data_IF_322038466422
#
_entry.id   IF_322038466422
#
_cell.length_a   1.000
_cell.length_b   1.000
_cell.length_c   1.000
_cell.angle_alpha   90.00
_cell.angle_beta   90.00
_cell.angle_gamma   90.00
#
_symmetry.space_group_name_H-M   'P 1'
#
loop_
_entity.id
_entity.type
_entity.pdbx_description
1 polymer ?
#
# COMPACT_ATOMS: atom_id res chain seq x y z
N UNK A 1 -85.99 9.14 -24.35
CA UNK A 1 -84.89 8.83 -24.60
C UNK A 1 -84.05 9.93 -24.78
N UNK A 2 -83.32 10.05 -23.54
CA UNK A 2 -82.00 11.09 -23.16
C UNK A 2 -80.77 10.32 -22.97
N UNK A 3 -79.95 10.80 -23.78
CA UNK A 3 -78.81 10.01 -24.17
C UNK A 3 -77.61 9.86 -22.98
N UNK A 4 -77.25 8.90 -22.69
CA UNK A 4 -76.10 8.49 -21.16
C UNK A 4 -74.89 8.37 -21.89
N UNK A 5 -74.44 8.66 -22.94
CA UNK A 5 -73.14 8.70 -23.30
C UNK A 5 -71.76 9.29 -23.59
N UNK A 6 -72.05 10.27 -22.74
CA UNK A 6 -71.10 11.22 -22.90
C UNK A 6 -69.99 11.26 -21.74
N UNK A 7 -70.43 11.17 -20.60
CA UNK A 7 -70.04 11.39 -19.48
C UNK A 7 -68.75 10.42 -19.27
N UNK A 8 -68.63 9.34 -19.98
CA UNK A 8 -67.65 8.05 -19.30
C UNK A 8 -66.29 8.16 -20.19
N UNK A 9 -66.32 9.38 -21.26
CA UNK A 9 -65.28 9.37 -22.63
C UNK A 9 -64.56 10.77 -21.56
N UNK A 10 -64.90 11.71 -20.90
CA UNK A 10 -64.19 12.67 -20.47
C UNK A 10 -63.77 12.40 -19.17
N UNK A 11 -63.70 11.14 -18.40
CA UNK A 11 -63.30 10.75 -17.23
C UNK A 11 -62.08 9.90 -17.67
N UNK A 12 -62.31 9.25 -18.55
CA UNK A 12 -61.02 8.50 -19.24
C UNK A 12 -59.98 9.00 -19.42
N UNK A 13 -60.09 10.57 -19.94
CA UNK A 13 -59.12 11.21 -20.79
C UNK A 13 -58.83 12.13 -19.66
N UNK A 14 -58.60 12.26 -18.64
CA UNK A 14 -58.23 13.22 -17.37
C UNK A 14 -57.51 12.37 -16.86
N UNK A 15 -58.07 11.07 -16.66
CA UNK A 15 -56.76 9.97 -15.79
C UNK A 15 -55.63 9.81 -16.58
N UNK A 16 -55.71 9.58 -18.13
CA UNK A 16 -54.59 9.62 -19.01
C UNK A 16 -53.63 10.86 -18.43
N UNK A 17 -54.32 11.82 -18.58
CA UNK A 17 -53.37 12.83 -18.51
C UNK A 17 -52.69 13.48 -17.11
N UNK A 18 -53.07 13.15 -16.32
CA UNK A 18 -52.56 13.35 -14.85
C UNK A 18 -51.47 11.99 -14.49
N UNK A 19 -51.59 10.63 -15.17
CA UNK A 19 -50.77 9.19 -14.82
C UNK A 19 -49.58 9.86 -16.05
N UNK A 20 -50.00 10.44 -17.33
CA UNK A 20 -48.62 10.88 -18.13
C UNK A 20 -47.72 12.08 -17.13
N UNK A 21 -48.87 12.83 -16.30
CA UNK A 21 -47.81 14.12 -15.87
C UNK A 21 -46.83 13.54 -14.50
N UNK A 22 -47.31 12.01 -14.04
CA UNK A 22 -46.73 12.23 -12.65
C UNK A 22 -45.43 11.10 -13.23
N UNK A 23 -45.45 10.50 -14.89
CA UNK A 23 -44.25 9.28 -14.71
C UNK A 23 -43.29 10.73 -15.73
N UNK A 24 -43.77 11.68 -16.05
CA UNK A 24 -42.79 13.08 -16.39
C UNK A 24 -42.19 13.82 -15.64
N UNK A 25 -42.30 13.32 -13.95
CA UNK A 25 -41.62 13.95 -12.38
C UNK A 25 -40.46 12.75 -12.90
N UNK A 26 -39.48 12.86 -13.70
CA UNK A 26 -38.20 12.44 -14.03
C UNK A 26 -37.69 12.43 -12.65
N UNK A 27 -37.08 10.77 -12.99
CA UNK A 27 -35.58 10.92 -11.56
C UNK A 27 -35.18 11.73 -11.59
N UNK A 28 -34.50 13.23 -10.94
CA UNK A 28 -33.98 13.79 -10.84
C UNK A 28 -32.62 13.39 -10.11
N UNK A 29 -31.43 12.88 -10.87
CA UNK A 29 -30.57 11.84 -11.10
C UNK A 29 -29.70 13.16 -9.84
N UNK A 30 -29.09 12.95 -8.67
CA UNK A 30 -28.29 14.21 -8.11
C UNK A 30 -27.05 14.29 -8.52
N UNK A 31 -26.73 15.51 -9.36
CA UNK A 31 -25.93 15.57 -9.92
C UNK A 31 -24.76 16.85 -9.20
N UNK A 32 -23.61 15.97 -8.94
CA UNK A 32 -22.67 17.44 -7.78
C UNK A 32 -21.42 17.18 -8.72
N UNK A 33 -21.29 19.14 -8.44
CA UNK A 33 -20.03 19.29 -8.94
C UNK A 33 -18.91 19.31 -7.61
N UNK A 34 -17.58 19.76 -8.01
CA UNK A 34 -16.91 19.91 -6.62
C UNK A 34 -17.31 20.97 -5.86
N UNK A 35 -18.17 21.99 -6.00
CA UNK A 35 -18.41 23.18 -5.75
C UNK A 35 -19.86 22.98 -5.06
N UNK A 36 -20.88 22.36 -5.26
CA UNK A 36 -21.94 21.93 -4.73
C UNK A 36 -22.23 20.45 -4.03
N UNK A 37 -20.89 19.75 -4.15
CA UNK A 37 -21.55 18.60 -3.19
C UNK A 37 -21.14 19.03 -1.59
N UNK A 38 -21.94 18.31 -0.46
CA UNK A 38 -21.93 18.50 0.26
C UNK A 38 -20.77 18.29 1.20
N UNK A 39 -20.46 19.00 2.42
CA UNK A 39 -19.43 18.52 3.20
C UNK A 39 -19.89 17.93 4.56
N UNK A 40 -19.41 17.40 4.53
CA UNK A 40 -19.96 16.03 5.74
C UNK A 40 -20.01 16.50 7.47
N UNK A 41 -18.67 17.38 7.14
CA UNK A 41 -18.50 18.29 8.77
C UNK A 41 -19.40 19.22 9.03
N UNK A 42 -19.91 20.29 7.73
CA UNK A 42 -20.83 20.75 8.16
C UNK A 42 -22.17 20.82 7.73
N UNK A 43 -22.04 19.72 6.91
CA UNK A 43 -23.73 19.95 5.91
C UNK A 43 -23.95 18.40 6.30
N UNK A 44 -23.73 17.32 7.69
CA UNK A 44 -24.58 16.04 7.61
C UNK A 44 -25.70 15.33 7.28
N UNK A 45 -26.41 15.97 7.36
CA UNK A 45 -28.02 15.95 7.18
C UNK A 45 -28.31 15.99 5.58
N UNK A 46 -27.55 16.78 4.77
CA UNK A 46 -27.85 16.55 3.16
C UNK A 46 -26.32 15.14 2.57
N UNK A 47 -25.41 14.88 3.73
CA UNK A 47 -24.99 13.38 3.67
C UNK A 47 -25.31 12.03 4.46
N UNK A 48 -26.71 12.24 4.87
CA UNK A 48 -27.42 10.94 5.49
C UNK A 48 -26.47 10.87 6.40
N UNK A 49 -26.08 11.21 7.43
CA UNK A 49 -25.51 11.19 8.81
C UNK A 49 -26.53 11.87 9.81
N UNK A 50 -26.02 11.48 10.89
CA UNK A 50 -27.23 11.86 12.12
C UNK A 50 -26.43 13.22 12.34
N UNK A 51 -25.16 13.13 12.67
CA UNK A 51 -23.80 13.95 13.36
C UNK A 51 -22.62 13.92 12.10
N UNK A 52 -22.05 15.33 12.58
CA UNK A 52 -20.96 15.71 11.41
C UNK A 52 -19.79 14.31 11.30
N UNK A 53 -18.78 13.81 10.39
CA UNK A 53 -18.42 13.19 9.81
C UNK A 53 -17.21 13.32 8.86
N UNK A 54 -16.90 11.92 8.14
CA UNK A 54 -15.80 12.21 7.15
C UNK A 54 -16.63 11.18 6.08
N UNK A 55 -17.43 10.75 6.04
CA UNK A 55 -18.38 9.98 4.79
C UNK A 55 -19.33 10.78 4.20
N UNK A 56 -19.69 11.37 3.24
CA UNK A 56 -20.58 11.17 2.90
C UNK A 56 -21.18 10.73 1.49
N UNK A 57 -22.45 10.16 1.50
CA UNK A 57 -23.10 9.67 0.54
C UNK A 57 -24.72 9.99 0.19
N UNK A 58 -24.52 11.60 -0.24
CA UNK A 58 -26.27 11.78 -0.48
C UNK A 58 -27.03 11.17 -1.56
N UNK A 59 -26.53 10.61 -2.31
CA UNK A 59 -27.20 9.66 -3.43
C UNK A 59 -28.06 7.75 -2.54
N UNK A 60 -27.21 7.94 -1.66
CA UNK A 60 -27.15 6.59 -1.06
C UNK A 60 -26.79 5.22 -1.18
N UNK A 61 -25.74 5.32 -2.32
CA UNK A 61 -25.32 4.18 -3.51
C UNK A 61 -25.04 3.14 -1.96
N UNK A 62 -24.57 3.35 -0.78
CA UNK A 62 -24.10 2.82 0.42
C UNK A 62 -25.38 2.48 0.82
N UNK A 63 -25.82 1.55 1.77
CA UNK A 63 -26.95 1.16 2.74
C UNK A 63 -26.55 1.89 4.04
N UNK A 64 -27.66 1.81 4.59
CA UNK A 64 -27.28 2.69 5.93
C UNK A 64 -27.21 1.76 6.99
N UNK A 65 -26.83 0.31 6.96
CA UNK A 65 -26.42 -0.46 7.98
C UNK A 65 -24.38 -0.19 7.48
N UNK A 66 -24.33 -0.11 6.34
CA UNK A 66 -22.63 0.16 5.08
C UNK A 66 -22.15 1.23 5.87
N UNK A 67 -22.66 2.22 5.03
CA UNK A 67 -22.68 3.60 6.39
C UNK A 67 -21.93 3.47 7.55
N UNK A 68 -22.93 3.57 8.56
CA UNK A 68 -22.69 3.37 9.84
C UNK A 68 -21.23 2.63 10.54
N UNK A 69 -21.16 1.50 9.12
CA UNK A 69 -20.13 0.43 9.61
C UNK A 69 -18.72 1.09 9.19
N UNK A 70 -18.64 1.62 8.15
CA UNK A 70 -17.75 2.27 7.55
C UNK A 70 -17.26 3.92 8.23
N UNK A 71 -18.33 4.46 9.11
CA UNK A 71 -18.28 5.61 9.83
C UNK A 71 -17.61 5.12 11.44
N UNK A 72 -18.10 3.97 11.64
CA UNK A 72 -17.28 3.40 13.26
C UNK A 72 -15.92 3.32 12.55
N UNK A 73 -15.55 2.41 11.65
CA UNK A 73 -13.90 1.72 11.23
C UNK A 73 -13.42 3.01 11.01
N UNK A 74 -13.60 4.48 10.49
CA UNK A 74 -13.04 5.73 9.95
C UNK A 74 -12.83 6.05 11.52
N UNK A 75 -13.92 6.05 12.37
CA UNK A 75 -13.37 6.98 13.94
C UNK A 75 -12.55 6.08 14.39
N UNK A 76 -12.00 4.39 14.34
CA UNK A 76 -11.63 3.45 15.14
C UNK A 76 -10.46 4.18 14.46
N UNK A 77 -10.19 3.78 13.31
CA UNK A 77 -8.75 4.99 12.58
C UNK A 77 -8.24 5.90 12.68
N UNK A 78 -9.18 7.00 12.88
CA UNK A 78 -8.78 8.52 13.73
C UNK A 78 -8.37 8.30 15.14
N UNK A 79 -9.00 7.78 16.49
CA UNK A 79 -7.96 7.59 17.73
C UNK A 79 -6.67 6.50 17.38
N UNK A 80 -6.55 5.99 16.24
CA UNK A 80 -5.28 5.32 16.18
C UNK A 80 -4.34 6.21 15.14
N UNK A 81 -4.33 7.39 14.92
CA UNK A 81 -3.57 7.97 13.94
C UNK A 81 -3.50 9.30 15.18
N UNK A 82 -4.56 9.78 15.69
CA UNK A 82 -4.79 11.00 16.87
C UNK A 82 -2.66 10.90 17.61
N UNK A 83 -2.50 9.71 18.13
CA UNK A 83 -1.00 9.29 18.71
C UNK A 83 0.39 9.77 17.98
N UNK A 84 -0.05 9.64 16.61
CA UNK A 84 1.33 9.42 15.51
C UNK A 84 1.40 10.96 14.67
N UNK A 85 2.67 11.70 15.85
CA UNK A 85 2.91 13.05 15.68
C UNK A 85 3.68 13.01 14.31
N UNK A 86 2.94 14.04 13.41
CA UNK A 86 3.37 14.54 11.86
C UNK A 86 4.64 15.21 12.10
N UNK A 87 6.05 14.62 11.16
CA UNK A 87 7.20 14.97 11.41
C UNK A 87 7.24 16.14 10.26
N UNK A 88 6.21 16.21 9.52
CA UNK A 88 6.29 17.20 8.02
C UNK A 88 6.85 18.41 8.47
N UNK A 89 7.46 19.86 8.13
CA UNK A 89 7.99 20.86 8.62
C UNK A 89 7.06 21.93 8.93
N UNK A 90 5.80 22.07 8.19
CA UNK A 90 4.37 22.33 7.71
C UNK A 90 3.29 21.81 9.39
N UNK A 91 3.86 20.70 9.53
CA UNK A 91 2.68 20.30 10.69
C UNK A 91 3.41 20.49 11.89
N UNK A 92 4.87 20.98 12.10
CA UNK A 92 5.88 21.22 13.28
C UNK A 92 4.90 22.06 14.30
N UNK A 93 4.17 23.39 13.61
CA UNK A 93 3.52 24.48 14.41
C UNK A 93 1.89 23.53 14.99
N UNK A 94 1.59 22.92 14.34
CA UNK A 94 0.12 21.99 14.66
C UNK A 94 0.07 20.58 15.04
N UNK A 95 1.08 19.93 16.25
CA UNK A 95 1.64 19.18 16.59
C UNK A 95 0.00 18.03 17.00
N UNK A 96 -0.60 18.60 16.62
CA UNK A 96 -2.48 17.78 17.16
C UNK A 96 -2.88 17.66 16.04
N UNK A 97 -2.33 17.88 14.39
CA UNK A 97 -2.79 17.40 13.16
C UNK A 97 -2.64 16.34 13.44
N UNK A 98 -3.35 14.88 12.97
CA UNK A 98 -3.38 13.94 12.61
C UNK A 98 -3.72 13.63 11.04
N UNK A 99 -3.59 12.22 10.66
CA UNK A 99 -4.39 11.62 9.41
C UNK A 99 -5.77 12.31 9.59
N UNK A 100 -6.29 12.60 8.24
CA UNK A 100 -7.97 13.14 8.14
C UNK A 100 -8.02 12.47 7.04
N UNK A 101 -9.37 11.73 6.83
CA UNK A 101 -9.76 10.66 5.94
C UNK A 101 -10.99 11.19 5.29
N UNK A 102 -10.78 11.56 4.14
CA UNK A 102 -12.82 11.88 3.95
C UNK A 102 -12.94 10.59 3.02
N UNK A 103 -14.53 10.15 2.80
CA UNK A 103 -14.76 9.27 1.63
C UNK A 103 -16.16 10.02 0.97
N UNK A 104 -16.11 10.12 0.37
CA UNK A 104 -16.95 10.66 -0.56
C UNK A 104 -17.68 9.88 -1.56
N UNK A 105 -18.37 9.41 -1.65
CA UNK A 105 -19.43 8.37 -2.04
C UNK A 105 -20.46 9.20 -3.74
N UNK A 106 -20.54 9.13 -4.72
CA UNK A 106 -21.19 9.89 -5.46
C UNK A 106 -21.81 9.11 -6.59
N UNK A 107 -23.34 8.79 -7.11
CA UNK A 107 -23.56 8.31 -8.41
C UNK A 107 -22.70 9.00 -9.28
N UNK A 108 -23.22 10.23 -9.81
CA UNK A 108 -22.18 11.06 -11.32
C UNK A 108 -21.63 11.88 -11.10
N UNK A 109 -20.64 12.03 -11.14
CA UNK A 109 -20.18 13.21 -11.21
C UNK A 109 -20.34 14.40 -12.04
N UNK A 110 -20.22 15.34 -12.20
CA UNK A 110 -20.90 16.53 -13.22
C UNK A 110 -22.44 17.00 -13.11
N UNK A 111 -22.64 18.15 -13.96
CA UNK A 111 -24.03 18.29 -14.18
C UNK A 111 -24.46 18.40 -15.59
N UNK A 112 -24.12 17.65 -16.33
CA UNK A 112 -24.20 17.29 -17.45
C UNK A 112 -24.17 16.01 -18.57
N UNK A 113 -25.17 14.94 -18.19
CA UNK A 113 -25.36 13.54 -18.02
C UNK A 113 -24.18 13.34 -19.60
N UNK A 114 -24.04 13.84 -20.59
CA UNK A 114 -23.21 13.21 -21.68
C UNK A 114 -21.67 13.69 -21.56
N UNK A 115 -21.61 14.58 -20.56
CA UNK A 115 -20.07 15.29 -20.49
C UNK A 115 -18.93 14.09 -19.78
N UNK A 116 -18.35 13.78 -20.39
CA UNK A 116 -17.40 13.16 -19.15
C UNK A 116 -16.68 14.04 -18.02
N UNK A 117 -16.61 14.12 -16.76
CA UNK A 117 -15.76 14.54 -15.77
C UNK A 117 -14.93 13.67 -15.54
N UNK A 118 -13.56 14.96 -15.70
CA UNK A 118 -12.15 13.87 -14.80
C UNK A 118 -12.44 14.25 -13.56
N UNK A 119 -12.40 13.01 -12.63
CA UNK A 119 -12.58 12.44 -11.66
C UNK A 119 -10.97 13.46 -10.96
N UNK A 120 -10.08 13.10 -11.32
CA UNK A 120 -8.62 13.94 -10.26
C UNK A 120 -9.11 15.24 -10.32
N UNK A 121 -9.65 16.15 -11.52
CA UNK A 121 -9.82 17.53 -11.30
C UNK A 121 -10.70 17.65 -10.35
N UNK A 122 -12.00 16.60 -10.62
CA UNK A 122 -13.12 17.03 -9.38
C UNK A 122 -12.58 17.00 -7.93
N UNK A 123 -11.94 15.68 -7.58
CA UNK A 123 -11.51 15.64 -6.11
C UNK A 123 -9.98 16.69 -5.72
N UNK A 124 -9.42 16.58 -6.97
CA UNK A 124 -8.27 18.07 -6.53
C UNK A 124 -9.17 19.42 -5.84
N UNK A 125 -10.13 19.99 -6.57
CA UNK A 125 -10.96 20.97 -6.45
C UNK A 125 -11.66 20.77 -5.10
N UNK A 126 -12.27 19.45 -5.28
CA UNK A 126 -12.94 19.24 -3.78
C UNK A 126 -12.66 19.24 -2.22
N UNK A 127 -11.19 18.55 -2.23
CA UNK A 127 -10.06 18.72 -1.21
C UNK A 127 -9.34 20.18 -1.21
N UNK A 128 -9.66 21.20 -2.07
CA UNK A 128 -9.34 22.25 -1.76
C UNK A 128 -10.31 23.19 -1.11
N UNK A 129 -11.44 22.92 -0.94
CA UNK A 129 -12.98 23.46 -0.56
C UNK A 129 -12.95 23.44 0.83
N UNK A 130 -12.52 21.69 0.91
CA UNK A 130 -13.06 20.81 2.32
C UNK A 130 -11.43 21.73 2.90
N UNK A 131 -11.07 21.69 2.29
CA UNK A 131 -9.63 22.89 3.29
C UNK A 131 -9.74 24.05 3.37
N UNK A 132 -11.12 24.75 3.12
CA UNK A 132 -11.31 25.90 3.18
C UNK A 132 -10.07 26.82 2.38
N UNK A 133 -9.43 26.55 1.10
CA UNK A 133 -8.45 27.12 0.49
C UNK A 133 -7.50 27.37 1.41
N UNK A 134 -6.93 27.04 2.53
CA UNK A 134 -5.47 26.66 3.40
C UNK A 134 -4.31 27.29 1.91
N UNK A 135 -3.75 28.18 2.65
CA UNK A 135 -2.30 28.16 1.96
C UNK A 135 -1.32 26.73 1.75
N UNK A 136 -1.04 27.11 0.27
CA UNK A 136 0.10 25.75 0.26
C UNK A 136 0.97 25.71 1.18
N UNK A 137 1.59 26.42 2.41
CA UNK A 137 2.58 25.99 3.31
C UNK A 137 1.44 25.47 4.56
N UNK A 138 0.18 25.54 4.47
CA UNK A 138 -0.54 24.89 5.97
C UNK A 138 -0.08 23.28 6.07
N UNK A 139 0.12 23.08 6.99
CA UNK A 139 -0.41 21.43 7.28
C UNK A 139 -1.29 20.23 6.61
N UNK A 140 -0.90 19.98 5.58
CA UNK A 140 -1.94 19.04 4.56
C UNK A 140 -1.62 18.02 5.00
N UNK A 141 -2.63 17.12 5.85
CA UNK A 141 -2.65 15.71 6.71
C UNK A 141 -4.30 15.18 6.35
N UNK A 142 -4.68 15.33 5.00
CA UNK A 142 -6.04 15.41 4.73
C UNK A 142 -6.10 14.14 3.06
N UNK A 143 -5.95 13.04 3.49
CA UNK A 143 -6.63 12.03 2.48
C UNK A 143 -8.17 12.30 2.12
N UNK A 144 -8.34 12.16 0.86
CA UNK A 144 -9.86 12.24 -0.10
C UNK A 144 -9.93 11.03 -1.13
N UNK A 145 -10.78 10.49 -0.66
CA UNK A 145 -11.30 8.72 -1.60
C UNK A 145 -12.82 9.65 -2.05
N UNK A 146 -12.30 9.66 -3.77
CA UNK A 146 -14.10 10.08 -4.31
C UNK A 146 -14.17 8.80 -5.33
N UNK A 147 -15.42 7.96 -4.75
CA UNK A 147 -16.10 6.70 -5.45
C UNK A 147 -17.34 7.10 -6.20
N UNK A 148 -17.31 7.23 -7.55
CA UNK A 148 -18.37 7.14 -8.79
C UNK A 148 -18.64 6.36 -9.17
N UNK A 149 -20.06 5.64 -8.37
CA UNK A 149 -20.58 4.90 -8.86
C UNK A 149 -20.81 4.57 -11.06
N UNK A 150 -21.32 5.74 -11.00
CA UNK A 150 -22.06 5.50 -12.40
C UNK A 150 -20.81 6.08 -13.39
N UNK A 151 -19.55 6.45 -13.12
CA UNK A 151 -18.58 6.79 -13.92
C UNK A 151 -17.74 5.44 -13.99
N UNK A 152 -17.69 4.85 -12.86
CA UNK A 152 -17.01 3.40 -12.31
C UNK A 152 -15.57 3.88 -11.76
N UNK A 153 -15.56 5.02 -11.55
CA UNK A 153 -14.08 5.36 -11.28
C UNK A 153 -13.83 5.86 -9.93
N UNK A 154 -12.55 5.44 -8.83
CA UNK A 154 -11.97 5.19 -7.89
C UNK A 154 -11.20 6.19 -8.47
N UNK A 155 -10.97 7.54 -7.32
CA UNK A 155 -9.55 8.55 -7.71
C UNK A 155 -9.41 8.91 -5.89
N UNK A 156 -7.84 8.70 -5.41
CA UNK A 156 -7.37 9.17 -4.28
C UNK A 156 -6.45 10.06 -4.62
N UNK A 157 -6.78 11.27 -3.23
CA UNK A 157 -5.61 12.23 -3.52
C UNK A 157 -5.42 12.59 -2.19
N UNK A 158 -4.04 12.31 -2.12
CA UNK A 158 -3.22 12.44 -0.05
C UNK A 158 -3.01 14.22 -0.40
N UNK A 159 -2.77 14.70 0.83
CA UNK A 159 -2.22 15.73 1.03
C UNK A 159 -0.29 15.90 1.05
N UNK A 160 0.32 16.72 0.97
CA UNK A 160 1.35 16.62 0.87
C UNK A 160 1.92 16.18 2.39
N UNK A 161 1.91 16.64 3.25
CA UNK A 161 2.25 16.47 4.26
C UNK A 161 1.60 15.04 5.25
N UNK A 162 0.86 14.15 4.73
CA UNK A 162 1.03 12.79 4.83
C UNK A 162 2.14 11.80 4.45
N UNK A 163 2.67 12.23 3.48
CA UNK A 163 4.02 11.72 3.26
C UNK A 163 3.98 9.85 2.51
N UNK A 164 2.26 9.71 2.12
CA UNK A 164 1.62 8.82 1.70
C UNK A 164 2.39 8.94 0.06
N UNK A 165 2.50 8.03 -0.66
CA UNK A 165 3.23 7.94 -1.59
C UNK A 165 2.41 7.65 -2.69
N UNK A 166 1.66 7.76 -4.28
CA UNK A 166 1.03 7.87 -5.44
C UNK A 166 0.89 6.12 -5.43
N UNK A 167 1.96 5.69 -5.58
CA UNK A 167 2.14 4.30 -5.29
C UNK A 167 1.31 3.55 -4.55
N UNK A 168 1.45 4.20 -3.45
CA UNK A 168 0.52 3.11 -2.21
C UNK A 168 -0.89 3.12 -2.65
N UNK A 169 -1.19 4.50 -2.88
CA UNK A 169 -2.80 5.05 -3.22
C UNK A 169 -3.24 3.91 -4.38
N UNK A 170 -2.47 3.58 -5.64
CA UNK A 170 -2.61 3.04 -6.79
C UNK A 170 -2.67 1.57 -6.27
N UNK A 171 -1.57 0.92 -5.23
CA UNK A 171 -2.01 -0.13 -4.62
C UNK A 171 -3.03 -0.49 -4.26
N UNK A 172 -3.64 0.50 -3.18
CA UNK A 172 -4.66 0.87 -1.66
C UNK A 172 -5.99 0.32 -3.17
N UNK A 173 -6.22 0.77 -4.04
CA UNK A 173 -7.32 0.43 -5.19
C UNK A 173 -7.08 -0.53 -5.82
N UNK A 174 -6.04 -0.98 -6.33
CA UNK A 174 -5.82 -2.40 -6.97
C UNK A 174 -5.85 -3.53 -5.81
N UNK A 175 -5.81 -3.59 -4.37
CA UNK A 175 -6.33 -4.98 -3.79
C UNK A 175 -7.69 -5.13 -3.33
N UNK A 176 -8.10 -3.70 -3.63
CA UNK A 176 -9.95 -3.25 -3.71
C UNK A 176 -10.64 -3.49 -5.01
N UNK A 177 -10.03 -3.91 -5.84
CA UNK A 177 -11.22 -3.74 -7.15
C UNK A 177 -12.09 -4.73 -7.47
N UNK A 178 -12.05 -5.88 -6.87
CA UNK A 178 -12.59 -6.92 -6.90
C UNK A 178 -14.32 -6.62 -5.61
N UNK A 179 -13.79 -6.11 -4.97
CA UNK A 179 -15.19 -5.47 -4.24
C UNK A 179 -15.60 -4.17 -4.85
N UNK A 180 -15.19 -3.55 -5.56
CA UNK A 180 -16.26 -2.57 -6.27
C UNK A 180 -16.46 -2.88 -7.97
N UNK A 181 -15.95 -3.78 -8.36
CA UNK A 181 -16.20 -5.08 -9.65
C UNK A 181 -17.57 -5.57 -8.97
N UNK A 182 -17.85 -6.02 -7.91
CA UNK A 182 -18.69 -6.81 -7.17
C UNK A 182 -19.82 -5.82 -6.29
N UNK A 183 -19.73 -4.61 -6.72
CA UNK A 183 -20.85 -3.43 -6.35
C UNK A 183 -20.78 -3.28 -4.24
N UNK A 184 -19.53 -4.03 -3.95
CA UNK A 184 -19.40 -3.91 -2.44
C UNK A 184 -18.68 -2.98 -2.15
N UNK A 185 -19.38 -1.63 -2.40
CA UNK A 185 -18.57 -0.18 -2.65
C UNK A 185 -17.97 -0.47 -0.90
N UNK A 186 -18.56 -0.59 0.13
CA UNK A 186 -18.22 0.26 1.51
C UNK A 186 -16.72 -0.88 2.04
N UNK A 187 -16.77 -2.00 1.51
CA UNK A 187 -15.86 -3.05 1.63
C UNK A 187 -14.78 -2.55 1.03
N UNK A 188 -14.87 -2.65 -0.09
CA UNK A 188 -13.63 -1.90 -0.77
C UNK A 188 -12.94 -0.55 -0.24
N UNK A 189 -13.79 0.55 0.03
CA UNK A 189 -13.64 1.82 0.73
C UNK A 189 -12.89 1.40 1.94
N UNK A 190 -13.33 0.31 3.00
CA UNK A 190 -12.73 0.09 4.08
C UNK A 190 -11.41 -0.34 3.68
N UNK A 191 -11.15 -1.07 2.95
CA UNK A 191 -9.77 -1.78 2.75
C UNK A 191 -9.05 -0.66 2.69
N UNK A 192 -9.30 0.46 1.26
CA UNK A 192 -8.40 1.51 1.09
C UNK A 192 -8.15 1.86 1.62
N UNK A 193 -8.89 2.70 3.12
CA UNK A 193 -8.52 3.30 4.37
C UNK A 193 -7.60 2.79 5.26
N UNK A 194 -7.90 1.33 5.29
CA UNK A 194 -7.04 0.39 6.09
C UNK A 194 -5.22 0.75 5.50
N UNK A 195 -4.93 0.31 4.71
CA UNK A 195 -3.88 0.18 4.18
C UNK A 195 -3.15 1.95 3.72
N UNK A 196 -4.18 2.43 3.59
CA UNK A 196 -3.42 3.91 4.01
C UNK A 196 -3.09 4.46 5.38
N UNK A 197 -4.45 4.19 6.27
CA UNK A 197 -3.73 4.41 7.56
C UNK A 197 -2.64 3.71 8.22
N UNK A 198 -2.65 2.36 7.74
CA UNK A 198 -1.18 1.13 8.22
C UNK A 198 0.05 2.21 7.21
N UNK A 199 -0.16 2.84 6.08
CA UNK A 199 1.07 3.48 5.26
C UNK A 199 1.94 4.87 6.11
N UNK A 200 0.47 5.21 6.57
CA UNK A 200 0.78 6.65 7.23
C UNK A 200 1.46 6.45 8.65
N UNK A 201 0.90 5.68 9.54
CA UNK A 201 1.70 5.32 10.86
C UNK A 201 3.14 4.71 10.25
N UNK A 202 3.83 3.85 9.25
CA UNK A 202 4.58 3.41 9.34
C UNK A 202 5.93 4.45 8.69
N UNK A 203 5.26 5.52 8.06
CA UNK A 203 5.62 6.46 7.52
C UNK A 203 6.39 7.69 8.79
N UNK A 204 5.87 7.43 9.74
CA UNK A 204 5.98 8.60 10.43
C UNK A 204 6.46 7.37 12.08
N UNK A 205 6.17 6.78 12.62
CA UNK A 205 6.67 6.12 13.63
C UNK A 205 7.86 5.14 13.53
N UNK A 206 9.04 5.09 12.11
CA UNK A 206 9.60 4.41 11.65
C UNK A 206 11.51 5.29 11.71
N UNK A 207 11.11 6.79 12.08
CA UNK A 207 12.06 7.71 12.03
C UNK A 207 12.96 7.64 13.66
N UNK A 208 13.60 6.47 13.74
CA UNK A 208 14.55 6.56 14.95
C UNK A 208 14.90 8.25 14.70
N UNK A 209 15.13 9.27 15.75
CA UNK A 209 16.14 10.19 16.08
C UNK A 209 17.12 10.31 15.37
N UNK A 210 18.08 10.95 14.69
CA UNK A 210 19.06 10.51 14.15
C UNK A 210 20.37 10.71 15.50
N UNK A 211 21.27 9.85 15.24
CA UNK A 211 22.22 9.79 17.10
C UNK A 211 22.57 11.12 16.91
N UNK A 212 22.19 12.22 17.83
CA UNK A 212 22.45 13.49 18.28
C UNK A 212 23.11 12.76 19.36
N UNK A 213 24.82 12.45 19.68
CA UNK A 213 25.71 12.45 20.34
C UNK A 213 25.03 11.49 21.84
N UNK A 214 24.00 11.00 21.82
CA UNK A 214 24.19 10.26 23.14
C UNK A 214 23.84 8.38 22.46
N UNK A 215 25.26 8.07 23.37
CA UNK A 215 26.26 6.32 23.21
C UNK A 215 24.81 5.90 23.49
N UNK A 216 23.80 5.13 22.41
CA UNK A 216 22.75 4.22 22.83
C UNK A 216 23.34 3.03 23.15
N UNK A 217 23.40 2.24 24.66
CA UNK A 217 23.16 1.15 24.91
C UNK A 217 22.49 -0.20 23.84
N UNK A 218 23.34 -1.08 23.46
CA UNK A 218 22.74 -2.02 22.47
C UNK A 218 21.23 -2.18 22.91
N UNK A 219 21.15 -2.82 24.57
CA UNK A 219 20.26 -3.37 25.01
C UNK A 219 19.50 -2.34 24.60
N UNK A 220 19.03 -1.35 24.73
CA UNK A 220 17.67 -0.44 24.60
C UNK A 220 16.71 -0.49 23.38
N UNK A 221 17.78 -0.59 21.97
CA UNK A 221 17.79 -0.78 20.44
C UNK A 221 16.83 -2.00 20.40
N UNK A 222 17.46 -3.13 20.92
CA UNK A 222 16.98 -4.43 20.93
C UNK A 222 15.39 -4.84 21.74
N UNK A 223 15.38 -4.04 22.34
CA UNK A 223 14.35 -4.12 23.61
C UNK A 223 13.12 -3.50 23.05
N UNK A 224 13.40 -2.35 22.18
CA UNK A 224 12.69 -1.45 21.41
C UNK A 224 12.35 -2.35 20.21
N UNK A 225 12.96 -3.19 19.62
CA UNK A 225 12.70 -3.86 18.26
C UNK A 225 12.00 -5.07 18.34
N UNK A 226 12.31 -6.00 19.75
CA UNK A 226 11.20 -6.91 20.48
C UNK A 226 10.00 -6.46 21.26
N UNK A 227 9.89 -5.16 21.44
CA UNK A 227 8.56 -4.79 21.78
C UNK A 227 7.65 -4.55 20.49
N UNK A 228 7.89 -3.79 19.49
CA UNK A 228 7.72 -3.50 18.39
C UNK A 228 7.16 -5.09 17.99
N UNK A 229 8.12 -5.70 17.39
CA UNK A 229 7.72 -7.26 17.15
C UNK A 229 6.48 -8.01 17.63
N UNK A 230 6.78 -7.98 19.11
CA UNK A 230 5.38 -8.70 19.98
C UNK A 230 4.10 -7.95 19.93
N UNK A 231 3.83 -6.85 19.22
CA UNK A 231 3.13 -5.93 19.37
C UNK A 231 2.18 -6.29 17.87
N UNK A 232 2.79 -7.06 16.77
CA UNK A 232 2.16 -6.95 15.87
C UNK A 232 1.26 -8.30 15.86
N UNK A 233 0.01 -7.53 15.37
CA UNK A 233 -1.05 -9.04 15.83
C UNK A 233 -0.89 -10.03 14.65
N UNK A 234 -0.85 -11.13 14.97
CA UNK A 234 -0.81 -12.03 14.40
C UNK A 234 -1.53 -12.27 13.60
N UNK A 235 -1.52 -11.76 12.15
CA UNK A 235 -2.80 -11.91 10.99
C UNK A 235 -2.93 -13.38 10.79
N UNK A 236 -3.84 -14.63 11.26
CA UNK A 236 -4.33 -15.82 11.29
C UNK A 236 -4.78 -15.53 9.72
N UNK A 237 -4.19 -16.32 9.10
CA UNK A 237 -4.34 -16.37 7.49
C UNK A 237 -5.91 -17.44 7.59
N UNK A 238 -6.72 -17.02 7.14
CA UNK A 238 -8.10 -17.67 6.87
C UNK A 238 -7.46 -18.37 5.69
N UNK A 239 -7.83 -19.57 5.74
CA UNK A 239 -7.77 -20.22 4.23
C UNK A 239 -9.14 -20.55 3.62
N UNK A 240 -9.51 -20.04 3.14
CA UNK A 240 -10.59 -19.71 2.43
C UNK A 240 -11.10 -21.12 1.18
N UNK A 241 -11.72 -22.13 1.94
CA UNK A 241 -11.92 -23.25 1.04
C UNK A 241 -12.77 -22.99 -0.36
N UNK A 242 -12.19 -23.38 -1.18
CA UNK A 242 -12.99 -23.14 -2.75
C UNK A 242 -13.67 -24.21 -2.51
N UNK A 243 -15.35 -23.86 -2.79
CA UNK A 243 -15.93 -25.17 -2.94
C UNK A 243 -16.09 -25.81 -4.03
N UNK A 244 -15.83 -26.97 -4.18
CA UNK A 244 -15.99 -28.02 -5.72
C UNK A 244 -16.88 -27.63 -6.66
N UNK A 245 -16.34 -27.62 -8.15
CA UNK A 245 -17.44 -27.18 -9.36
C UNK A 245 -18.08 -28.51 -10.07
N UNK A 246 -18.58 -29.38 -9.23
CA UNK A 246 -19.39 -30.12 -9.82
C UNK A 246 -21.05 -30.40 -9.08
N UNK A 247 -21.94 -29.44 -9.51
CA UNK A 247 -23.33 -29.97 -9.88
C UNK A 247 -24.30 -28.96 -9.81
N UNK A 248 -25.08 -28.82 -11.17
CA UNK A 248 -26.37 -28.84 -11.34
C UNK A 248 -26.42 -27.07 -12.62
N UNK A 249 -26.87 -27.05 -13.33
CA UNK A 249 -27.29 -26.19 -14.58
C UNK A 249 -28.65 -25.93 -14.28
N UNK A 250 -28.92 -24.67 -13.96
CA UNK A 250 -30.10 -24.45 -15.24
C UNK A 250 -29.70 -22.70 -16.07
N UNK A 251 -30.26 -22.99 -17.09
CA UNK A 251 -30.21 -22.23 -18.39
C UNK A 251 -31.02 -21.17 -18.01
N UNK A 252 -30.08 -19.76 -18.18
CA UNK A 252 -30.90 -18.16 -18.12
C UNK A 252 -30.02 -17.48 -19.62
N UNK A 253 -30.81 -17.24 -19.98
CA UNK A 253 -30.37 -16.04 -21.54
C UNK A 253 -30.61 -14.91 -21.19
N UNK A 254 -29.74 -14.42 -21.70
CA UNK A 254 -29.94 -12.65 -21.36
C UNK A 254 -28.51 -12.25 -22.28
N UNK A 255 -28.39 -11.17 -23.12
CA UNK A 255 -28.03 -10.05 -24.15
C UNK A 255 -26.18 -10.29 -23.50
N UNK A 256 -25.41 -9.46 -24.58
CA UNK A 256 -24.85 -8.88 -24.47
C UNK A 256 -24.51 -7.12 -24.53
N UNK A 257 -24.48 -6.56 -22.98
CA UNK A 257 -24.03 -5.10 -22.90
C UNK A 257 -22.46 -5.51 -22.46
N UNK A 258 -22.04 -4.44 -23.74
CA UNK A 258 -20.76 -4.64 -23.80
C UNK A 258 -19.70 -3.71 -22.71
N UNK A 259 -19.85 -3.85 -21.18
CA UNK A 259 -19.66 -3.13 -20.25
C UNK A 259 -17.88 -3.22 -20.65
N UNK A 260 -17.23 -1.11 -20.62
CA UNK A 260 -16.26 -1.02 -20.74
C UNK A 260 -15.64 -1.57 -18.92
N UNK A 261 -14.35 -2.17 -18.72
CA UNK A 261 -13.43 -1.96 -17.62
C UNK A 261 -13.32 -1.38 -16.38
N UNK A 262 -13.19 -1.21 -15.81
CA UNK A 262 -12.99 -0.16 -14.35
C UNK A 262 -11.25 0.29 -15.31
N UNK A 263 -10.97 1.48 -15.29
CA UNK A 263 -9.56 1.85 -15.32
C UNK A 263 -8.99 2.48 -14.55
N UNK A 264 -7.70 2.22 -13.77
CA UNK A 264 -6.87 3.48 -13.39
C UNK A 264 -6.10 4.14 -14.70
N UNK A 265 -5.90 5.30 -14.27
CA UNK A 265 -5.61 6.27 -15.40
C UNK A 265 -4.19 6.99 -15.10
N UNK A 266 -3.28 5.94 -16.46
CA UNK A 266 -1.88 6.97 -17.23
C UNK A 266 -0.75 7.03 -16.42
N UNK A 267 0.12 6.67 -16.96
CA UNK A 267 1.70 7.14 -17.29
C UNK A 267 2.34 6.60 -18.31
N UNK A 268 3.22 7.70 -19.27
CA UNK A 268 3.66 6.94 -20.21
C UNK A 268 5.44 6.91 -20.33
N UNK A 269 6.11 6.48 -21.57
CA UNK A 269 7.28 5.77 -21.75
C UNK A 269 8.09 6.18 -22.78
N UNK A 270 9.41 6.73 -22.64
CA UNK A 270 10.46 6.22 -23.44
C UNK A 270 11.58 6.21 -23.10
N UNK A 271 12.41 5.37 -23.63
CA UNK A 271 14.32 4.89 -23.44
C UNK A 271 15.03 5.12 -24.83
N UNK A 272 16.23 5.29 -24.96
CA UNK A 272 17.18 5.12 -25.79
C UNK A 272 18.72 4.46 -25.41
N UNK A 273 18.93 4.25 -26.02
CA UNK A 273 20.41 3.14 -25.37
C UNK A 273 21.66 3.76 -25.31
N UNK A 274 23.04 3.89 -24.80
CA UNK A 274 24.07 4.16 -24.15
C UNK A 274 24.90 3.30 -24.59
N UNK A 275 26.01 3.66 -24.63
CA UNK A 275 27.18 2.46 -25.22
C UNK A 275 28.34 3.01 -24.06
N UNK A 276 29.07 1.91 -23.54
CA UNK A 276 30.48 1.73 -22.54
C UNK A 276 31.52 2.13 -22.92
N UNK A 277 32.45 2.75 -22.31
CA UNK A 277 33.67 3.12 -22.65
C UNK A 277 34.49 2.54 -21.03
N UNK A 278 36.00 2.44 -21.59
CA UNK A 278 36.53 1.69 -20.26
C UNK A 278 36.96 2.49 -18.76
N UNK A 279 37.79 1.60 -18.05
CA UNK A 279 38.04 2.15 -16.97
C UNK A 279 39.67 2.23 -16.67
N UNK A 280 40.03 3.28 -15.62
CA UNK A 280 41.47 3.28 -15.73
C UNK A 280 41.79 4.52 -14.02
N UNK A 281 41.91 4.08 -12.87
CA UNK A 281 42.52 4.46 -11.79
C UNK A 281 42.19 4.32 -10.65
N UNK A 282 42.93 3.37 -9.39
CA UNK A 282 42.52 3.35 -8.30
C UNK A 282 42.02 4.55 -7.30
N UNK A 283 41.26 4.92 -6.86
CA UNK A 283 40.64 6.22 -6.54
C UNK A 283 40.43 5.89 -4.93
N UNK A 284 41.34 6.18 -4.02
CA UNK A 284 41.30 5.59 -2.93
C UNK A 284 39.91 6.34 -2.30
N UNK A 285 39.04 4.97 -1.71
CA UNK A 285 37.64 5.60 -0.82
C UNK A 285 38.04 5.72 0.73
N UNK A 286 37.34 6.62 0.67
CA UNK A 286 37.17 6.58 2.37
C UNK A 286 36.41 5.09 3.10
N UNK A 287 36.83 5.03 4.65
CA UNK A 287 36.39 3.75 4.55
C UNK A 287 35.09 3.84 5.35
N UNK A 288 34.49 4.60 5.65
CA UNK A 288 32.93 5.28 5.60
C UNK A 288 32.13 4.43 4.98
N UNK A 289 32.85 4.70 3.19
CA UNK A 289 32.07 4.36 2.01
C UNK A 289 31.87 3.53 1.05
N UNK A 290 33.45 2.60 1.80
CA UNK A 290 33.34 0.82 1.19
C UNK A 290 32.48 0.43 1.36
N UNK A 291 31.32 0.46 2.31
CA UNK A 291 29.90 -0.11 2.17
C UNK A 291 29.14 -0.17 0.83
N UNK A 292 28.80 1.27 1.01
CA UNK A 292 27.93 1.74 -0.28
C UNK A 292 28.74 1.81 -1.78
N UNK A 293 30.18 1.88 -1.89
CA UNK A 293 30.89 1.50 -2.87
C UNK A 293 30.32 -0.17 -3.35
N UNK A 294 30.36 -1.14 -2.84
CA UNK A 294 30.20 -2.25 -2.90
C UNK A 294 29.25 -2.75 -3.20
N UNK A 295 28.21 -2.01 -2.86
CA UNK A 295 26.33 -2.21 -2.68
C UNK A 295 26.16 -1.73 -4.56
N UNK A 296 26.98 -0.51 -4.81
CA UNK A 296 26.73 0.44 -5.90
C UNK A 296 27.91 -0.56 -6.85
N UNK A 297 28.58 -0.93 -7.00
CA UNK A 297 29.46 -1.99 -7.78
C UNK A 297 29.10 -3.44 -7.93
N UNK A 298 28.09 -4.01 -6.76
CA UNK A 298 26.83 -5.18 -7.22
C UNK A 298 25.73 -4.77 -7.75
N UNK A 299 24.87 -3.63 -7.62
CA UNK A 299 23.89 -3.27 -8.62
C UNK A 299 24.26 -3.19 -9.97
N UNK A 300 25.64 -2.48 -10.33
CA UNK A 300 26.44 -2.51 -11.83
C UNK A 300 26.09 -3.91 -12.21
N UNK A 301 26.91 -4.78 -11.55
CA UNK A 301 27.55 -6.00 -11.53
C UNK A 301 25.98 -6.47 -12.80
N UNK A 302 25.20 -6.71 -11.62
CA UNK A 302 23.88 -7.58 -11.95
C UNK A 302 22.89 -6.79 -13.06
N UNK A 303 23.00 -5.24 -12.89
CA UNK A 303 21.78 -4.81 -13.87
C UNK A 303 22.41 -3.49 -15.02
N UNK A 304 23.29 -3.51 -14.89
CA UNK A 304 24.34 -2.95 -16.03
C UNK A 304 24.94 -1.42 -15.65
N UNK A 305 25.33 -0.44 -16.14
CA UNK A 305 25.80 0.72 -15.59
C UNK A 305 25.19 2.08 -16.17
N UNK A 306 24.04 1.40 -16.84
CA UNK A 306 22.50 2.65 -16.86
C UNK A 306 22.44 3.50 -15.74
N UNK A 307 22.76 4.99 -15.50
CA UNK A 307 23.23 5.72 -14.55
C UNK A 307 21.20 5.81 -13.59
N UNK A 308 20.56 5.66 -14.80
CA UNK A 308 18.89 6.16 -14.79
C UNK A 308 18.28 5.39 -13.61
N UNK A 309 18.61 3.83 -13.72
CA UNK A 309 18.46 2.75 -13.22
C UNK A 309 19.16 2.32 -11.70
N UNK A 310 20.38 2.59 -11.57
CA UNK A 310 20.80 2.63 -10.76
C UNK A 310 20.72 2.84 -9.34
N UNK A 311 19.74 3.87 -9.35
CA UNK A 311 18.90 3.98 -7.68
C UNK A 311 18.44 2.46 -7.60
N UNK A 312 17.20 2.26 -7.97
CA UNK A 312 16.22 0.97 -8.29
C UNK A 312 17.27 -0.10 -8.13
N UNK A 313 18.09 -0.37 -8.74
CA UNK A 313 19.29 -1.80 -8.97
C UNK A 313 20.19 -1.35 -7.62
N UNK A 314 20.22 -0.40 -7.12
CA UNK A 314 20.92 -0.52 -5.45
C UNK A 314 19.73 -0.93 -4.49
N UNK A 315 18.30 -0.42 -4.61
CA UNK A 315 17.51 -0.85 -3.57
C UNK A 315 17.05 -2.03 -3.94
N UNK A 316 17.04 -2.96 -5.06
CA UNK A 316 16.50 -3.99 -5.13
C UNK A 316 17.95 -5.11 -4.35
N UNK A 317 19.16 -4.45 -4.73
CA UNK A 317 20.05 -5.37 -3.70
C UNK A 317 20.13 -5.05 -2.32
N UNK A 318 19.84 -3.92 -1.77
CA UNK A 318 19.44 -3.84 -0.31
C UNK A 318 17.94 -4.71 0.26
N UNK A 319 17.18 -4.46 -0.56
CA UNK A 319 15.87 -5.67 -0.51
C UNK A 319 16.06 -6.90 -0.18
N UNK A 320 17.11 -7.59 -1.31
CA UNK A 320 17.37 -9.23 -1.24
C UNK A 320 18.44 -9.26 -0.05
N UNK A 321 19.23 -8.51 0.22
CA UNK A 321 20.22 -8.82 1.53
C UNK A 321 19.44 -8.59 2.86
N UNK A 322 18.55 -7.77 2.72
CA UNK A 322 17.56 -7.40 3.77
C UNK A 322 16.87 -8.79 3.92
N UNK A 323 15.95 -9.44 2.74
CA UNK A 323 15.15 -10.50 3.13
C UNK A 323 16.00 -11.43 3.67
N UNK A 324 17.20 -12.14 2.76
CA UNK A 324 18.37 -12.81 3.34
C UNK A 324 18.59 -12.93 5.01
N UNK A 325 18.69 -12.09 5.63
CA UNK A 325 18.55 -11.94 7.32
C UNK A 325 17.52 -11.44 7.59
N UNK A 326 16.64 -11.56 7.45
CA UNK A 326 15.48 -12.38 7.83
C UNK A 326 15.04 -13.24 7.81
N UNK A 327 15.57 -13.89 6.42
CA UNK A 327 15.19 -15.57 6.47
C UNK A 327 16.29 -16.17 7.38
N UNK A 328 17.38 -15.72 7.84
CA UNK A 328 18.45 -15.83 8.72
C UNK A 328 17.93 -15.81 9.91
N UNK A 329 17.46 -14.91 10.68
CA UNK A 329 16.92 -14.40 11.54
C UNK A 329 15.87 -15.34 11.75
N UNK A 330 14.91 -15.72 11.41
CA UNK A 330 13.81 -16.78 11.44
C UNK A 330 14.41 -18.32 11.47
N UNK A 331 15.79 -18.79 10.90
CA UNK A 331 15.73 -19.99 10.78
C UNK A 331 16.17 -20.75 12.62
N UNK A 332 14.90 -21.25 12.86
CA UNK A 332 15.66 -21.73 13.87
C UNK A 332 16.93 -22.72 14.45
N UNK A 333 17.61 -22.89 13.42
CA UNK A 333 19.30 -23.28 13.75
C UNK A 333 19.94 -22.07 13.90
N UNK A 334 19.63 -21.31 13.13
CA UNK A 334 20.33 -19.93 13.85
C UNK A 334 19.76 -19.59 15.60
N UNK A 335 18.85 -19.42 15.94
CA UNK A 335 17.86 -18.81 16.92
C UNK A 335 18.71 -20.50 18.59
N UNK A 336 18.83 -21.76 17.45
CA UNK A 336 19.80 -22.77 18.72
C UNK A 336 21.00 -22.27 18.89
N UNK A 337 21.81 -21.86 17.66
CA UNK A 337 23.43 -21.75 18.34
C UNK A 337 23.43 -20.13 18.99
N UNK A 338 22.63 -19.15 18.82
CA UNK A 338 22.50 -18.45 19.69
C UNK A 338 22.31 -18.34 20.94
N UNK A 339 21.05 -19.34 21.27
CA UNK A 339 21.13 -20.54 22.69
C UNK A 339 22.58 -21.29 23.05
N UNK A 340 23.17 -21.45 22.31
CA UNK A 340 23.85 -22.19 22.84
C UNK A 340 25.33 -21.21 23.10
N UNK A 341 25.20 -20.72 22.09
CA UNK A 341 26.55 -19.24 22.44
C UNK A 341 26.18 -18.43 23.91
N UNK A 342 24.97 -17.99 23.99
CA UNK A 342 24.44 -17.30 25.26
C UNK A 342 24.87 -18.72 26.62
N UNK A 343 24.01 -19.78 26.59
CA UNK A 343 24.11 -20.92 27.36
C UNK A 343 25.93 -20.78 28.14
N UNK A 344 26.61 -20.66 27.57
CA UNK A 344 28.39 -21.06 27.39
C UNK A 344 29.15 -19.82 27.43
N UNK A 345 28.48 -18.53 28.30
CA UNK A 345 28.77 -17.00 28.46
C UNK A 345 29.86 -17.14 29.35
N UNK A 346 30.16 -17.92 30.27
CA UNK A 346 30.48 -18.14 31.53
C UNK A 346 32.14 -19.20 31.66
N UNK A 347 32.28 -20.14 30.22
CA UNK A 347 32.95 -20.36 30.51
C UNK A 347 34.22 -19.59 28.76
N UNK A 348 35.69 -18.64 29.80
CA UNK A 348 36.08 -18.14 29.33
C UNK A 348 36.89 -18.55 28.25
N UNK A 349 36.95 -19.94 27.79
CA UNK A 349 37.98 -20.65 26.57
C UNK A 349 36.91 -21.54 26.03
N UNK A 350 35.37 -21.58 25.95
CA UNK A 350 34.60 -22.40 24.82
C UNK A 350 34.15 -21.96 23.56
N UNK A 351 34.35 -20.22 23.09
CA UNK A 351 34.43 -19.99 21.72
C UNK A 351 35.15 -20.62 20.88
N UNK A 352 36.52 -20.92 21.52
CA UNK A 352 37.46 -22.48 20.52
C UNK A 352 37.45 -23.46 20.46
N UNK A 353 36.29 -23.83 21.04
CA UNK A 353 35.92 -25.42 21.40
C UNK A 353 34.61 -25.56 20.82
N UNK A 354 33.65 -24.70 20.62
CA UNK A 354 32.10 -24.66 20.12
C UNK A 354 32.55 -24.34 18.41
N UNK A 355 33.48 -23.74 18.25
CA UNK A 355 34.15 -23.27 16.99
C UNK A 355 34.56 -24.91 16.18
N UNK A 356 35.02 -25.82 17.10
CA UNK A 356 35.81 -27.20 16.50
C UNK A 356 34.45 -28.40 15.81
N UNK A 357 33.07 -28.00 17.01
CA UNK A 357 32.26 -28.77 16.93
C UNK A 357 31.03 -28.09 15.71
N UNK A 358 30.93 -26.85 15.69
CA UNK A 358 29.99 -26.17 14.41
C UNK A 358 30.93 -26.59 12.81
N UNK A 359 32.21 -27.00 13.26
CA UNK A 359 32.80 -26.80 11.69
C UNK A 359 32.72 -28.87 11.68
N UNK A 360 32.49 -29.68 12.06
CA UNK A 360 32.38 -30.73 11.86
C UNK A 360 30.85 -31.18 11.66
N UNK A 361 29.71 -31.16 12.08
CA UNK A 361 28.27 -31.13 11.66
C UNK A 361 27.23 -30.78 10.74
N UNK A 362 27.68 -29.19 10.80
CA UNK A 362 26.57 -28.83 9.59
C UNK A 362 26.66 -28.55 8.43
N UNK A 363 27.88 -27.22 8.55
CA UNK A 363 28.12 -26.29 8.08
C UNK A 363 28.73 -27.18 6.65
N UNK A 364 29.80 -27.66 6.61
CA UNK A 364 30.59 -28.19 5.94
C UNK A 364 29.64 -29.30 4.95
N UNK A 365 28.39 -29.80 5.31
CA UNK A 365 27.59 -30.61 4.58
C UNK A 365 27.25 -29.43 3.55
N UNK A 366 26.90 -28.32 4.08
CA UNK A 366 25.37 -27.26 3.28
C UNK A 366 26.70 -26.74 2.16
N UNK A 367 27.87 -26.46 2.87
CA UNK A 367 29.39 -26.14 1.66
C UNK A 367 29.26 -26.67 0.70
N UNK A 368 29.56 -28.18 1.07
CA UNK A 368 30.06 -29.41 -0.09
C UNK A 368 28.78 -29.77 -1.30
N UNK A 369 27.47 -29.40 -0.27
CA UNK A 369 26.29 -29.22 -1.16
C UNK A 369 26.27 -28.34 -2.21
N UNK A 370 26.49 -27.10 -1.88
CA UNK A 370 26.37 -25.98 -2.33
C UNK A 370 27.69 -26.13 -3.69
N UNK A 371 28.16 -26.41 -3.30
CA UNK A 371 30.20 -26.60 -4.18
C UNK A 371 29.42 -27.70 -5.13
N UNK A 372 28.86 -28.65 -5.33
CA UNK A 372 28.14 -29.95 -5.82
C UNK A 372 27.10 -29.01 -7.00
N UNK A 373 26.35 -28.35 -6.12
CA UNK A 373 25.43 -27.78 -7.08
C UNK A 373 26.06 -26.82 -8.35
N UNK A 374 26.96 -26.07 -7.46
CA UNK A 374 27.64 -24.71 -8.52
C UNK A 374 28.58 -25.75 -9.83
N UNK A 375 29.12 -26.74 -9.23
CA UNK A 375 29.72 -27.37 -10.50
C UNK A 375 29.06 -28.01 -11.25
N UNK A 376 27.88 -28.48 -11.17
CA UNK A 376 26.73 -29.01 -11.91
C UNK A 376 25.90 -27.99 -13.18
N UNK A 377 26.29 -26.71 -12.60
CA UNK A 377 25.79 -25.57 -13.42
C UNK A 377 26.10 -24.70 -14.72
N UNK A 378 27.75 -25.59 -15.16
CA UNK A 378 28.48 -24.21 -15.40
C UNK A 378 28.20 -24.85 -17.42
N UNK A 379 26.82 -24.79 -17.79
CA UNK A 379 26.59 -24.98 -19.32
C UNK A 379 25.74 -23.88 -19.77
N UNK A 380 25.75 -22.89 -19.15
CA UNK A 380 24.45 -21.20 -19.24
C UNK A 380 25.43 -20.35 -19.13
N UNK A 381 25.70 -18.98 -19.97
CA UNK A 381 26.70 -17.93 -19.60
C UNK A 381 26.03 -17.05 -18.48
N UNK A 382 27.20 -17.09 -17.40
CA UNK A 382 27.04 -15.99 -16.39
C UNK A 382 26.65 -16.66 -14.91
N UNK A 383 27.07 -17.15 -13.91
CA UNK A 383 26.57 -16.85 -12.95
C UNK A 383 27.92 -15.87 -11.77
N UNK A 384 27.59 -14.98 -11.53
CA UNK A 384 28.17 -14.25 -10.13
C UNK A 384 27.59 -14.03 -9.01
N UNK A 385 27.40 -15.65 -8.73
CA UNK A 385 26.58 -15.82 -7.25
C UNK A 385 27.61 -16.27 -5.81
N UNK A 386 28.93 -15.96 -6.35
CA UNK A 386 29.86 -16.63 -5.71
C UNK A 386 30.79 -15.36 -4.63
N UNK A 387 30.43 -14.36 -4.92
CA UNK A 387 31.37 -12.98 -4.21
C UNK A 387 30.46 -13.02 -2.63
N UNK A 388 29.27 -13.22 -2.86
CA UNK A 388 28.39 -12.32 -1.47
C UNK A 388 28.73 -13.45 -0.51
N UNK A 389 28.69 -14.37 -0.75
CA UNK A 389 28.87 -15.62 0.38
C UNK A 389 30.96 -15.85 1.18
N UNK A 390 31.30 -15.44 -0.02
CA UNK A 390 32.73 -15.29 0.41
C UNK A 390 33.43 -13.70 1.20
N UNK A 391 32.50 -12.81 1.18
CA UNK A 391 32.68 -10.95 1.60
C UNK A 391 31.72 -11.47 3.07
N UNK A 392 29.80 -12.22 3.06
CA UNK A 392 29.70 -12.20 4.09
C UNK A 392 30.31 -13.00 5.45
N UNK A 393 30.97 -14.17 4.58
CA UNK A 393 31.56 -15.12 5.51
C UNK A 393 33.20 -14.62 6.17
N UNK A 394 33.44 -14.07 4.96
CA UNK A 394 34.92 -13.01 5.75
C UNK A 394 34.26 -11.88 6.64
N UNK A 395 33.36 -11.19 6.77
CA UNK A 395 33.00 -10.09 7.56
C UNK A 395 32.44 -10.51 8.53
N UNK A 396 31.84 -11.94 8.92
CA UNK A 396 31.37 -12.71 9.83
C UNK A 396 32.36 -13.80 10.68
N UNK A 397 33.12 -14.48 9.90
CA UNK A 397 33.87 -15.25 10.30
C UNK A 397 35.59 -14.77 10.53
N UNK A 398 35.86 -13.58 9.87
CA UNK A 398 37.23 -13.30 9.47
C UNK A 398 38.30 -13.20 10.40
N UNK A 399 38.51 -14.60 11.28
CA UNK A 399 39.62 -14.84 12.03
C UNK A 399 39.62 -16.57 11.89
N UNK A 400 39.16 -17.65 10.90
CA UNK A 400 39.52 -18.59 10.16
C UNK A 400 39.92 -19.03 9.12
N UNK A 401 41.23 -19.13 8.67
CA UNK A 401 41.33 -19.88 7.47
C UNK A 401 41.47 -21.76 7.60
N UNK A 402 40.81 -22.37 6.77
CA UNK A 402 40.37 -23.58 6.71
C UNK A 402 40.88 -24.23 4.95
N UNK A 403 42.00 -25.10 5.13
CA UNK A 403 43.07 -25.70 3.86
C UNK A 403 41.92 -26.78 3.96
N UNK A 404 41.34 -27.07 2.47
CA UNK A 404 40.64 -27.93 2.10
C UNK A 404 42.04 -29.12 1.24
N UNK A 405 42.21 -30.07 2.16
CA UNK A 405 43.30 -30.16 1.05
C UNK A 405 42.56 -31.23 0.43
N UNK A 406 42.99 -32.13 -0.94
CA UNK A 406 42.55 -32.65 -2.05
C UNK A 406 42.90 -34.06 -1.54
#
# INVERSE_FOLDING_TARGET
MIGTGSLNAFFFRTMWVMLFAFIGIGIVTAQYTSQTYPDPRLDPITCRLPLSGHICDPSSILSDEERLRLVQRLNQFRTMTTGIRNRSPACAVQPARSLDIFVIVIDKIGSIPAASVDIEKFTNNLKRRFQNYQDVSACDTTVLIVNSKQDRQVFTVAGRDTRIPKDTLRKAFERNIGYFKAGNYATGLEGMVELIVATYSNAHIMQIPPPGNQQWDFADFLTVILTAVRQLPTYSHRVIETPDPTKLVPDIRSTPETVAPFRAAGIPNSVHPVKVLPSKSAIEINENDKVWVTIMQQAVARCGSQPELLPKHVRAVVEEAMSISLKLISDSRYNSIEEEVEAHKDVTGVRERSDGVISNHSLTGIICEAQISIKSSQTKPAPEFTMFYLLFAVYFFGKYYVKCSF
#
